data_IF_599952609485
#
_entry.id   IF_599952609485
#
_cell.length_a   1.000
_cell.length_b   1.000
_cell.length_c   1.000
_cell.angle_alpha   90.00
_cell.angle_beta   90.00
_cell.angle_gamma   90.00
#
_symmetry.space_group_name_H-M   'P 1'
#
loop_
_entity.id
_entity.type
_entity.pdbx_description
1 polymer ?
#
# COMPACT_ATOMS: atom_id res chain seq x y z
N UNK A 1 -7.33 -42.64 -21.77
CA UNK A 1 -6.33 -41.96 -21.64
C UNK A 1 -5.31 -42.65 -20.27
N UNK A 2 -4.41 -43.11 -20.22
CA UNK A 2 -3.54 -43.85 -19.04
C UNK A 2 -3.38 -42.50 -18.26
N UNK A 3 -3.25 -42.81 -16.96
CA UNK A 3 -2.48 -41.99 -15.87
C UNK A 3 -1.26 -40.91 -16.28
N UNK A 4 -0.64 -41.83 -17.03
CA UNK A 4 0.67 -41.38 -17.53
C UNK A 4 0.80 -39.91 -18.59
N UNK A 5 -0.85 -40.22 -19.48
CA UNK A 5 -0.80 -39.11 -20.31
C UNK A 5 -1.29 -38.14 -19.58
N UNK A 6 -2.09 -38.32 -18.43
CA UNK A 6 -2.59 -37.14 -17.51
C UNK A 6 -1.61 -36.68 -16.75
N UNK A 7 -0.63 -37.44 -16.70
CA UNK A 7 0.57 -36.64 -15.78
C UNK A 7 1.57 -35.35 -16.87
N UNK A 8 1.61 -36.13 -17.84
CA UNK A 8 2.55 -35.65 -18.74
C UNK A 8 1.89 -34.54 -19.27
N UNK A 9 0.50 -34.05 -19.37
CA UNK A 9 -0.36 -33.21 -19.81
C UNK A 9 -0.30 -32.28 -18.40
N UNK A 10 -0.40 -32.67 -17.48
CA UNK A 10 -0.22 -31.58 -15.85
C UNK A 10 0.88 -31.35 -15.92
N UNK A 11 1.96 -31.68 -16.32
CA UNK A 11 3.64 -31.33 -16.50
C UNK A 11 3.51 -30.17 -17.51
N UNK A 12 3.15 -30.12 -18.31
CA UNK A 12 2.92 -29.11 -19.59
C UNK A 12 2.44 -28.30 -19.50
N UNK A 13 1.50 -28.30 -19.09
CA UNK A 13 0.17 -26.81 -18.64
C UNK A 13 1.36 -26.49 -17.15
N UNK A 14 1.69 -26.79 -16.23
CA UNK A 14 2.59 -26.58 -15.22
C UNK A 14 3.57 -25.51 -15.40
N UNK A 15 4.19 -26.20 -16.68
CA UNK A 15 5.36 -25.29 -17.30
C UNK A 15 4.82 -24.62 -17.79
N UNK A 16 4.03 -24.34 -19.07
CA UNK A 16 3.23 -23.29 -19.58
C UNK A 16 2.75 -21.64 -18.59
N UNK A 17 2.03 -22.39 -17.39
CA UNK A 17 1.48 -21.55 -16.65
C UNK A 17 2.57 -20.82 -15.42
N UNK A 18 4.00 -21.71 -15.64
CA UNK A 18 5.11 -21.13 -14.92
C UNK A 18 6.09 -20.00 -15.95
N UNK A 19 5.60 -20.04 -17.42
CA UNK A 19 6.13 -19.27 -18.21
C UNK A 19 5.60 -17.88 -18.34
N UNK A 20 4.31 -18.32 -18.09
CA UNK A 20 3.25 -16.67 -18.10
C UNK A 20 3.98 -16.11 -16.65
N UNK A 21 4.81 -14.98 -16.72
CA UNK A 21 5.20 -14.56 -15.41
C UNK A 21 3.38 -13.87 -14.72
N UNK A 22 2.62 -14.64 -14.16
CA UNK A 22 1.58 -14.03 -13.80
C UNK A 22 2.33 -12.71 -12.89
N UNK A 23 2.20 -11.69 -12.36
CA UNK A 23 2.63 -11.01 -11.23
C UNK A 23 2.32 -11.29 -10.12
N UNK A 24 2.81 -11.82 -9.40
CA UNK A 24 2.46 -11.72 -8.05
C UNK A 24 1.69 -10.68 -7.40
N UNK A 25 0.34 -10.71 -7.37
CA UNK A 25 -0.06 -9.96 -6.91
C UNK A 25 -1.30 -10.02 -5.49
N UNK A 26 -1.09 -9.66 -4.45
CA UNK A 26 -1.10 -7.83 -4.57
C UNK A 26 0.76 -8.06 -3.94
N UNK A 27 1.25 -6.76 -3.85
CA UNK A 27 2.34 -6.79 -3.43
C UNK A 27 2.59 -5.76 -2.12
N UNK A 28 1.83 -6.18 -1.38
CA UNK A 28 1.85 -6.01 -0.20
C UNK A 28 3.61 -5.38 0.44
N UNK A 29 4.39 -5.55 -0.09
CA UNK A 29 5.67 -4.82 0.15
C UNK A 29 5.75 -3.55 -0.43
N UNK A 30 5.50 -3.60 -1.40
CA UNK A 30 5.45 -2.29 -2.70
C UNK A 30 4.49 -1.30 -2.13
N UNK A 31 3.17 -1.86 -1.52
CA UNK A 31 2.25 -0.94 -0.74
C UNK A 31 2.65 -0.20 0.00
N UNK A 32 3.20 -0.56 1.11
CA UNK A 32 4.27 -0.49 2.69
C UNK A 32 5.04 0.73 2.56
N UNK A 33 5.89 0.77 1.10
CA UNK A 33 6.89 0.94 0.70
C UNK A 33 5.99 2.73 0.44
N UNK A 34 5.46 2.61 -0.80
CA UNK A 34 4.57 3.52 -0.84
C UNK A 34 3.80 4.44 0.18
N UNK A 35 2.83 3.82 0.94
CA UNK A 35 2.20 4.26 2.59
C UNK A 35 3.20 5.26 3.47
N UNK A 36 4.63 4.61 3.21
CA UNK A 36 5.56 5.40 4.59
C UNK A 36 5.79 6.51 3.54
N UNK A 37 6.44 6.38 2.27
CA UNK A 37 7.24 7.61 1.28
C UNK A 37 5.89 8.87 1.57
N UNK A 38 5.00 8.38 1.44
CA UNK A 38 3.89 9.62 1.38
C UNK A 38 3.45 9.70 3.10
N UNK A 39 2.83 8.67 3.73
CA UNK A 39 2.61 9.18 5.26
C UNK A 39 3.62 9.81 6.20
N UNK A 40 4.41 9.28 6.00
CA UNK A 40 5.76 9.95 7.11
C UNK A 40 5.70 11.49 6.75
N UNK A 41 5.83 12.24 5.48
CA UNK A 41 6.00 13.43 5.23
C UNK A 41 4.80 13.87 5.70
N UNK A 42 3.67 13.39 5.02
CA UNK A 42 2.50 13.69 5.18
C UNK A 42 2.23 14.57 6.88
N UNK A 43 2.32 13.56 7.02
CA UNK A 43 2.37 13.46 9.15
C UNK A 43 3.04 14.97 9.48
N UNK A 44 4.57 14.36 9.20
CA UNK A 44 5.93 15.78 9.73
C UNK A 44 5.08 17.06 9.28
N UNK A 45 4.55 17.55 7.87
CA UNK A 45 3.64 18.58 7.43
C UNK A 45 2.29 18.77 8.82
N UNK A 46 1.54 18.07 8.69
CA UNK A 46 0.89 18.05 9.76
C UNK A 46 1.00 18.79 10.88
N UNK A 47 1.66 18.08 11.34
CA UNK A 47 2.33 18.51 12.81
C UNK A 47 2.99 19.40 12.86
N UNK A 48 3.65 19.82 11.78
CA UNK A 48 4.30 21.44 11.62
C UNK A 48 3.62 22.21 11.69
N UNK A 49 2.55 22.23 10.86
CA UNK A 49 1.47 23.42 11.13
C UNK A 49 0.51 23.60 12.00
N UNK A 50 0.85 22.80 12.78
CA UNK A 50 0.05 22.41 14.02
C UNK A 50 1.02 23.18 15.11
N UNK A 51 1.96 22.81 15.22
CA UNK A 51 2.89 23.51 16.00
C UNK A 51 3.11 25.04 15.51
N UNK A 52 3.37 25.08 14.65
CA UNK A 52 3.57 26.66 14.30
C UNK A 52 1.80 27.79 14.26
N UNK A 53 1.07 26.91 14.27
CA UNK A 53 -0.67 27.55 14.04
C UNK A 53 -0.50 28.76 15.35
N UNK A 54 -0.09 28.24 16.47
CA UNK A 54 -0.41 28.68 17.76
C UNK A 54 0.37 28.77 18.78
N UNK A 55 0.11 28.84 19.91
CA UNK A 55 0.62 28.79 21.64
C UNK A 55 0.78 26.91 21.69
N UNK A 56 2.08 26.55 22.42
CA UNK A 56 2.52 25.10 22.34
C UNK A 56 1.11 24.67 23.28
N UNK A 57 0.86 25.30 24.13
CA UNK A 57 -0.03 25.31 25.28
C UNK A 57 -1.52 24.39 24.77
N UNK A 58 -1.67 24.90 23.63
CA UNK A 58 -3.30 24.47 23.12
C UNK A 58 -3.01 23.63 22.03
N UNK A 59 -1.85 22.67 21.79
CA UNK A 59 -1.60 21.96 21.06
C UNK A 59 -2.24 20.35 20.84
N UNK A 60 -2.61 20.48 22.38
CA UNK A 60 -3.64 19.35 22.63
C UNK A 60 -5.22 19.21 21.76
N UNK A 61 -5.85 20.46 22.21
CA UNK A 61 -7.04 21.24 21.99
C UNK A 61 -7.08 20.92 20.14
N UNK A 62 -5.88 21.56 19.69
CA UNK A 62 -5.83 22.03 18.28
C UNK A 62 -5.76 20.58 17.64
N UNK A 63 -5.08 19.53 18.19
CA UNK A 63 -5.07 17.64 17.73
C UNK A 63 -6.73 17.44 17.72
N UNK A 64 -7.22 17.52 18.83
CA UNK A 64 -8.60 17.27 18.79
C UNK A 64 -9.71 17.73 17.57
N UNK A 65 -9.70 18.71 17.73
CA UNK A 65 -10.18 20.12 16.91
C UNK A 65 -9.97 19.97 15.41
N UNK A 66 -8.97 18.67 15.25
CA UNK A 66 -8.30 18.49 13.92
C UNK A 66 -8.48 17.23 13.78
N UNK A 67 -9.40 16.00 14.59
CA UNK A 67 -8.94 15.12 14.27
C UNK A 67 -9.43 14.73 12.82
N UNK A 68 -10.22 14.92 12.42
CA UNK A 68 -10.78 14.22 11.16
C UNK A 68 -9.78 14.70 10.22
N UNK A 69 -8.78 16.01 10.36
CA UNK A 69 -7.89 16.26 8.88
C UNK A 69 -7.03 14.44 9.36
N UNK A 70 -6.18 14.36 10.52
CA UNK A 70 -5.76 13.03 10.83
C UNK A 70 -6.19 11.81 10.08
N UNK A 71 -7.73 11.57 10.75
CA UNK A 71 -8.39 10.63 9.66
C UNK A 71 -8.17 10.83 8.58
N UNK A 72 -8.64 11.63 7.63
CA UNK A 72 -8.74 11.90 6.52
C UNK A 72 -7.18 11.56 5.41
N UNK A 73 -6.23 12.28 6.35
CA UNK A 73 -4.79 11.74 6.02
C UNK A 73 -4.56 10.72 5.99
N UNK A 74 -5.04 9.88 7.19
CA UNK A 74 -4.49 8.24 7.53
C UNK A 74 -5.26 7.50 6.14
N UNK A 75 -6.69 8.17 5.43
CA UNK A 75 -7.37 7.55 4.29
C UNK A 75 -7.15 7.49 3.45
N UNK A 76 -6.37 8.58 3.32
CA UNK A 76 -5.50 8.98 2.01
C UNK A 76 -4.19 8.27 1.79
N UNK A 77 -3.30 8.15 2.86
CA UNK A 77 -2.32 6.91 2.94
C UNK A 77 -2.61 5.77 2.60
N UNK A 78 -4.19 4.74 3.17
CA UNK A 78 -4.29 3.48 3.09
C UNK A 78 -4.77 3.45 1.66
N UNK A 79 -5.45 4.47 0.41
CA UNK A 79 -5.72 4.68 -0.70
C UNK A 79 -4.31 4.79 -1.60
N UNK A 80 -3.13 4.70 -1.11
CA UNK A 80 -2.02 5.20 -1.89
C UNK A 80 -1.01 4.08 -1.31
N UNK A 81 -1.35 3.20 -0.23
CA UNK A 81 -0.85 1.91 0.07
C UNK A 81 -1.55 0.67 -0.85
N UNK A 82 -2.72 0.85 -0.51
CA UNK A 82 -3.52 0.33 -1.96
C UNK A 82 -3.33 0.60 -3.17
N UNK A 83 -3.30 1.63 -4.05
CA UNK A 83 -2.28 1.75 -4.74
C UNK A 83 -1.13 0.95 -5.50
N UNK A 84 -0.27 1.16 -4.43
CA UNK A 84 1.09 1.02 -4.76
C UNK A 84 1.03 -1.00 -4.31
N UNK A 85 0.19 -1.33 -3.49
CA UNK A 85 -0.26 -2.89 -3.72
C UNK A 85 -0.68 -3.65 -4.90
N UNK A 86 -1.39 -2.61 -5.23
CA UNK A 86 -2.41 -3.34 -6.73
C UNK A 86 -1.80 -2.57 -7.17
N UNK A 87 -0.82 -2.36 -7.82
CA UNK A 87 -0.32 -1.63 -8.79
C UNK A 87 0.61 -2.60 -10.35
N UNK A 88 0.32 -3.05 -11.23
CA UNK A 88 0.99 -4.11 -12.24
C UNK A 88 2.25 -3.75 -12.47
N UNK A 89 2.96 -4.52 -11.73
CA UNK A 89 4.52 -4.33 -12.28
C UNK A 89 4.53 -4.54 -14.01
N UNK A 90 5.17 -3.55 -14.30
CA UNK A 90 5.47 -3.39 -16.03
C UNK A 90 6.86 -4.64 -15.94
N UNK A 91 6.79 -5.92 -16.65
CA UNK A 91 8.04 -6.71 -16.70
C UNK A 91 8.87 -5.75 -17.60
#
# INVERSE_FOLDING_TARGET
>A
MSESEREARLKELLKEVESVQIPDYPDYQRGRKWAVYTGVPLLVILLAVMLFSGPITRLHVRLWDNIWTFASAALVVLVVWAFGAFRPQKF
#
